data_IF_539711141671
#
_entry.id   IF_539711141671
#
_cell.length_a   1.000
_cell.length_b   1.000
_cell.length_c   1.000
_cell.angle_alpha   90.00
_cell.angle_beta   90.00
_cell.angle_gamma   90.00
#
_symmetry.space_group_name_H-M   'P 1'
#
loop_
_entity.id
_entity.type
_entity.pdbx_description
1 polymer ?
#
# COMPACT_ATOMS: atom_id res chain seq x y z
N UNK A 1 -5.29 34.53 -2.31
CA UNK A 1 -5.73 34.23 -1.94
C UNK A 1 -5.72 33.77 -2.03
N UNK A 2 -5.93 34.18 -2.73
CA UNK A 2 -6.93 33.25 -2.37
C UNK A 2 -6.59 32.49 -2.53
N UNK A 3 -6.59 32.80 -2.77
CA UNK A 3 -6.78 32.07 -2.95
C UNK A 3 -7.14 31.79 -2.90
N UNK A 4 -7.54 31.38 -2.57
CA UNK A 4 -7.94 30.83 -2.03
C UNK A 4 -8.51 30.37 -2.43
N UNK A 5 -8.45 30.97 -1.81
CA UNK A 5 -9.72 30.44 -1.62
C UNK A 5 -9.87 30.21 -2.58
N UNK A 6 -10.01 30.82 -2.79
CA UNK A 6 -10.25 30.31 -3.60
C UNK A 6 -10.28 29.94 -4.05
N UNK A 7 -10.33 30.17 -3.89
CA UNK A 7 -10.21 29.14 -5.25
C UNK A 7 -10.84 28.26 -4.95
N UNK A 8 -10.92 27.73 -4.54
CA UNK A 8 -11.80 27.34 -3.58
C UNK A 8 -12.99 26.38 -4.46
N UNK A 9 -12.99 26.53 -5.89
CA UNK A 9 -14.52 25.67 -6.51
C UNK A 9 -14.04 24.45 -6.13
N UNK A 10 -15.12 23.42 -6.21
CA UNK A 10 -14.42 21.89 -6.09
C UNK A 10 -14.12 21.49 -7.73
N UNK A 11 -14.57 21.95 -8.83
CA UNK A 11 -14.30 22.02 -9.55
C UNK A 11 -12.98 22.19 -10.30
N UNK A 12 -12.47 23.12 -10.10
CA UNK A 12 -10.64 23.31 -9.71
C UNK A 12 -10.31 22.25 -8.53
N UNK A 13 -10.17 21.94 -7.75
CA UNK A 13 -10.22 20.96 -7.19
C UNK A 13 -10.02 19.81 -7.43
N UNK A 14 -10.86 19.20 -8.21
CA UNK A 14 -11.28 17.85 -8.86
C UNK A 14 -10.23 17.83 -10.12
N UNK A 15 -10.06 19.03 -11.12
CA UNK A 15 -9.37 18.83 -11.85
C UNK A 15 -7.64 19.12 -11.53
N UNK A 16 -7.36 19.39 -10.35
CA UNK A 16 -6.10 19.17 -9.86
C UNK A 16 -5.59 17.85 -9.25
N UNK A 17 -6.62 17.47 -8.86
CA UNK A 17 -6.33 15.95 -8.52
C UNK A 17 -6.71 14.85 -9.52
N UNK A 18 -7.39 15.45 -10.59
CA UNK A 18 -7.31 14.17 -11.63
C UNK A 18 -6.04 14.43 -12.50
N UNK A 19 -5.44 15.67 -12.65
CA UNK A 19 -4.07 15.76 -13.01
C UNK A 19 -2.90 14.89 -12.37
N UNK A 20 -3.18 14.86 -10.93
CA UNK A 20 -1.85 14.30 -9.97
C UNK A 20 -2.55 12.56 -10.61
N UNK A 21 -3.49 12.59 -10.10
CA UNK A 21 -3.93 10.69 -10.55
C UNK A 21 -3.38 10.63 -12.50
N UNK A 22 -3.61 11.27 -13.06
CA UNK A 22 -3.15 10.56 -14.54
C UNK A 22 -1.48 10.66 -14.35
N UNK A 23 -0.91 11.82 -13.67
CA UNK A 23 0.66 11.23 -13.53
C UNK A 23 0.89 9.79 -12.94
N UNK A 24 0.50 9.74 -11.58
CA UNK A 24 0.65 8.38 -10.85
C UNK A 24 -0.04 7.32 -11.23
N UNK A 25 -0.77 6.94 -12.40
CA UNK A 25 -1.10 6.06 -13.27
C UNK A 25 -0.20 6.15 -14.60
N UNK A 26 0.13 6.63 -14.83
CA UNK A 26 1.42 6.83 -15.70
C UNK A 26 2.60 6.16 -15.63
N UNK A 27 2.97 7.14 -14.03
CA UNK A 27 4.08 6.49 -13.64
C UNK A 27 4.32 5.04 -13.38
N UNK A 28 2.63 4.49 -12.48
CA UNK A 28 2.98 3.23 -11.44
C UNK A 28 2.24 1.84 -12.00
N UNK A 29 1.34 1.85 -13.63
CA UNK A 29 1.03 0.77 -14.02
C UNK A 29 -0.50 0.56 -13.57
N UNK A 30 -1.44 1.42 -13.08
CA UNK A 30 -2.04 1.14 -12.59
C UNK A 30 -2.88 0.35 -11.22
N UNK A 31 -1.26 0.26 -10.28
CA UNK A 31 -1.86 -0.15 -9.47
C UNK A 31 -2.96 -0.53 -8.48
N UNK A 32 -3.71 0.72 -8.64
CA UNK A 32 -5.25 0.68 -7.76
C UNK A 32 -5.81 -0.36 -8.35
N UNK A 33 -5.95 -0.33 -9.59
CA UNK A 33 -7.17 -1.65 -9.79
C UNK A 33 -6.59 -2.94 -10.49
N UNK A 34 -5.26 -3.20 -10.47
CA UNK A 34 -4.81 -4.00 -10.61
C UNK A 34 -4.42 -4.91 -9.22
N UNK A 35 -4.41 -4.04 -8.22
CA UNK A 35 -3.67 -4.76 -6.84
C UNK A 35 -5.29 -6.09 -6.37
N UNK A 36 -6.16 -5.73 -6.65
CA UNK A 36 -7.40 -6.66 -6.55
C UNK A 36 -6.76 -8.16 -7.01
N UNK A 37 -5.95 -7.86 -8.41
CA UNK A 37 -5.41 -9.43 -9.03
C UNK A 37 -5.01 -10.06 -8.16
N UNK A 38 -3.92 -9.24 -7.59
CA UNK A 38 -3.00 -9.83 -6.82
C UNK A 38 -3.87 -10.48 -5.92
N UNK A 39 -4.97 -9.88 -4.99
CA UNK A 39 -5.02 -9.76 -3.73
C UNK A 39 -6.25 -11.42 -4.33
N UNK A 40 -6.89 -11.03 -5.27
CA UNK A 40 -7.27 -12.70 -5.85
C UNK A 40 -6.50 -13.46 -5.88
N UNK A 41 -5.52 -14.14 -6.11
CA UNK A 41 -4.47 -15.07 -6.25
C UNK A 41 -4.13 -15.48 -5.13
N UNK A 42 -3.74 -14.56 -4.10
CA UNK A 42 -3.40 -14.67 -2.73
C UNK A 42 -4.16 -15.21 -1.55
N UNK A 43 -5.79 -14.81 -1.96
CA UNK A 43 -6.55 -14.76 -0.94
C UNK A 43 -7.58 -15.31 -1.85
N UNK A 44 -7.54 -16.38 -2.78
CA UNK A 44 -8.94 -16.96 -3.56
C UNK A 44 -9.87 -17.40 -2.80
N UNK A 45 -9.99 -17.61 -1.76
CA UNK A 45 -11.33 -17.93 -0.98
C UNK A 45 -11.79 -16.86 0.11
N UNK A 46 -10.98 -15.77 0.00
CA UNK A 46 -11.51 -14.19 0.38
C UNK A 46 -11.00 -13.91 1.96
N UNK A 47 -10.76 -13.52 2.36
CA UNK A 47 -10.31 -12.61 3.21
C UNK A 47 -11.00 -12.91 4.94
N UNK A 48 -10.47 -13.50 6.01
CA UNK A 48 -11.25 -13.33 7.69
C UNK A 48 -10.27 -12.32 8.27
N UNK A 49 -11.03 -12.13 9.48
CA UNK A 49 -11.21 -10.76 10.39
C UNK A 49 -9.60 -10.91 10.69
N UNK A 50 -9.10 -12.25 10.96
CA UNK A 50 -7.89 -12.63 11.93
C UNK A 50 -6.69 -12.14 10.57
N UNK A 51 -6.83 -12.02 9.28
CA UNK A 51 -6.19 -11.54 8.46
C UNK A 51 -5.76 -10.41 7.89
N UNK A 52 -6.76 -9.51 8.78
CA UNK A 52 -6.89 -8.17 8.31
C UNK A 52 -5.69 -7.51 8.26
N UNK A 53 -5.02 -7.60 9.46
CA UNK A 53 -3.48 -6.31 9.86
C UNK A 53 -2.50 -6.65 9.00
N UNK A 54 -2.32 -8.32 8.73
CA UNK A 54 -1.41 -8.89 6.85
C UNK A 54 -1.57 -8.00 6.36
N UNK A 55 -3.11 -8.24 5.52
CA UNK A 55 -3.80 -8.13 4.45
C UNK A 55 -3.76 -6.21 4.34
N UNK A 56 -3.40 -5.33 5.33
CA UNK A 56 -3.26 -3.66 5.14
C UNK A 56 -2.00 -3.77 5.25
N UNK A 57 -0.53 -4.07 5.59
CA UNK A 57 0.54 -4.08 4.97
C UNK A 57 1.03 -4.89 3.55
N UNK A 58 0.32 -5.84 3.39
CA UNK A 58 0.43 -6.37 1.92
C UNK A 58 -0.21 -5.68 0.78
N UNK A 59 -1.29 -5.04 1.40
CA UNK A 59 -1.88 -3.75 -0.26
C UNK A 59 -0.54 -2.94 -0.67
N UNK A 60 -0.03 -2.16 1.17
CA UNK A 60 0.63 -0.77 0.74
C UNK A 60 2.26 -2.15 0.51
N UNK A 61 2.90 -3.26 0.74
CA UNK A 61 3.81 -3.61 0.11
C UNK A 61 3.78 -4.13 -1.30
N UNK A 62 2.58 -4.01 -1.96
CA UNK A 62 2.26 -4.43 -3.70
C UNK A 62 2.30 -3.04 -4.20
N UNK A 63 1.73 -2.20 -3.53
CA UNK A 63 1.66 -0.97 -4.40
C UNK A 63 3.47 -0.49 -4.35
N UNK A 64 4.06 -0.70 -3.71
CA UNK A 64 5.78 -0.79 -4.00
C UNK A 64 6.62 -1.58 -4.88
N UNK A 65 5.58 -2.73 -4.66
CA UNK A 65 6.04 -3.60 -6.33
C UNK A 65 5.38 -3.45 -7.74
N UNK A 66 4.59 -3.01 -7.79
CA UNK A 66 4.37 -1.86 -8.90
C UNK A 66 5.10 -0.62 -9.19
N UNK A 67 5.48 0.07 -8.35
CA UNK A 67 6.40 1.09 -8.87
C UNK A 67 7.59 0.54 -9.16
N UNK A 68 8.28 -0.36 -8.40
CA UNK A 68 9.28 -1.01 -9.03
C UNK A 68 9.28 -1.54 -10.17
N UNK A 69 8.15 -2.02 -10.50
CA UNK A 69 8.16 -3.06 -11.76
C UNK A 69 8.18 -1.91 -12.94
N UNK A 70 7.42 -0.55 -12.61
CA UNK A 70 6.89 0.50 -13.54
C UNK A 70 8.17 1.55 -14.10
N UNK A 71 8.34 2.19 -12.68
CA UNK A 71 9.15 3.41 -12.60
C UNK A 71 9.96 3.37 -11.62
N UNK A 72 11.08 3.01 -10.56
CA UNK A 72 11.60 2.79 -9.79
C UNK A 72 11.51 4.09 -8.77
N UNK A 73 11.75 5.68 -9.58
CA UNK A 73 12.61 6.46 -8.87
C UNK A 73 11.36 8.20 -9.58
N UNK A 74 10.50 7.41 -9.80
CA UNK A 74 9.82 7.91 -10.40
C UNK A 74 9.48 9.24 -9.63
N UNK A 75 9.33 9.54 -8.20
CA UNK A 75 8.82 10.61 -8.16
C UNK A 75 10.13 10.57 -6.45
N UNK A 76 11.56 10.50 -6.65
CA UNK A 76 12.21 10.41 -6.07
C UNK A 76 12.58 9.65 -4.40
N UNK A 77 11.40 8.55 -4.40
CA UNK A 77 11.32 7.91 -3.31
C UNK A 77 11.88 6.06 -3.73
N UNK A 78 12.55 5.75 -2.38
CA UNK A 78 12.78 4.63 -2.53
C UNK A 78 12.38 3.33 -2.31
N UNK A 79 11.27 2.57 -3.18
CA UNK A 79 9.83 1.45 -3.09
C UNK A 79 10.68 0.84 -1.78
N UNK A 80 11.83 0.25 -2.10
CA UNK A 80 12.67 -0.93 -1.11
C UNK A 80 12.86 -0.59 0.00
N UNK A 81 13.63 0.54 0.48
CA UNK A 81 12.94 1.38 1.65
C UNK A 81 11.47 0.95 2.39
N UNK A 82 10.46 1.25 1.82
CA UNK A 82 9.47 1.52 2.37
C UNK A 82 8.92 0.02 2.77
N UNK A 83 9.23 -0.99 1.07
CA UNK A 83 8.87 -2.47 2.06
C UNK A 83 9.93 -2.65 3.20
N UNK A 84 11.18 -2.34 3.68
CA UNK A 84 11.93 -2.56 4.76
C UNK A 84 10.99 -2.10 5.36
N UNK A 85 10.48 -1.14 5.66
CA UNK A 85 10.21 -0.20 6.79
C UNK A 85 8.37 -1.41 7.38
N UNK A 86 7.67 -1.53 6.13
CA UNK A 86 6.64 -2.35 6.51
C UNK A 86 6.75 -3.47 6.93
N UNK A 87 8.06 -3.90 6.08
CA UNK A 87 8.56 -5.87 6.89
C UNK A 87 9.06 -5.48 8.42
N UNK A 88 9.48 -4.54 9.11
CA UNK A 88 10.26 -4.29 10.08
C UNK A 88 8.99 -4.01 11.08
N UNK A 89 8.00 -3.17 10.61
CA UNK A 89 6.61 -3.67 11.60
C UNK A 89 5.89 -4.31 11.57
N UNK A 90 5.96 -4.87 10.40
CA UNK A 90 4.85 -6.58 10.37
C UNK A 90 5.80 -7.67 11.64
N UNK A 91 6.95 -7.73 11.15
CA UNK A 91 7.48 -8.57 11.84
C UNK A 91 7.44 -8.77 13.22
N UNK A 92 7.35 -7.38 13.79
CA UNK A 92 7.55 -6.58 15.55
C UNK A 92 6.14 -7.08 15.94
N UNK A 93 5.15 -6.81 15.26
CA UNK A 93 3.94 -7.07 15.38
C UNK A 93 3.72 -8.98 15.17
N UNK A 94 4.34 -9.66 14.89
CA UNK A 94 4.11 -11.39 15.03
C UNK A 94 5.20 -11.81 16.00
N UNK A 95 6.06 -10.93 16.58
CA UNK A 95 6.93 -11.39 17.57
C UNK A 95 6.16 -12.02 18.84
N UNK A 96 6.63 -12.73 19.70
CA UNK A 96 5.73 -13.18 20.70
C UNK A 96 6.35 -12.28 21.87
N UNK A 97 4.90 -11.33 22.44
CA UNK A 97 5.61 -10.57 23.47
C UNK A 97 6.00 -11.05 24.42
N UNK A 98 6.71 -11.65 24.58
CA UNK A 98 7.60 -12.04 25.39
C UNK A 98 7.92 -13.09 25.70
N UNK A 99 7.74 -13.72 25.57
CA UNK A 99 7.68 -14.35 25.57
C UNK A 99 7.17 -15.26 25.19
N UNK A 100 6.95 -15.17 25.09
CA UNK A 100 6.41 -16.57 25.21
C UNK A 100 5.54 -17.34 24.51
N UNK A 101 5.42 -17.53 24.27
CA UNK A 101 4.93 -17.56 23.66
C UNK A 101 3.91 -17.96 22.79
N UNK A 102 3.87 -17.87 22.26
CA UNK A 102 3.30 -18.28 21.64
C UNK A 102 3.03 -18.77 20.53
N UNK A 103 2.43 -19.73 20.47
CA UNK A 103 2.99 -19.74 19.77
C UNK A 103 2.08 -19.73 18.60
N UNK A 104 2.13 -19.37 18.18
CA UNK A 104 1.40 -19.31 17.23
C UNK A 104 1.14 -20.38 16.55
N UNK A 105 1.53 -20.71 16.67
CA UNK A 105 1.31 -20.95 15.89
C UNK A 105 1.32 -21.03 15.71
N UNK A 106 1.57 -21.62 15.89
CA UNK A 106 1.64 -21.42 15.53
C UNK A 106 1.40 -21.48 14.61
N UNK A 107 1.02 -21.81 14.40
CA UNK A 107 0.96 -21.64 13.57
C UNK A 107 1.55 -21.08 12.81
N UNK A 108 1.83 -20.59 12.51
CA UNK A 108 1.75 -20.37 12.12
C UNK A 108 2.53 -20.43 11.12
N UNK A 109 2.79 -20.70 11.20
CA UNK A 109 3.47 -20.74 10.58
C UNK A 109 3.18 -21.38 10.33
#
# INVERSE_FOLDING_TARGET
MNKHFCCGSYEQHGKDIGSLVDQKQAAYGDSFHRSSEVMQILYPDGIRVNQYQDVLTMIRVIDKLFRIATKKDAFGESPWKDIAGYGLLASKDTEPAFHGSIDYGQGAM
#
